data_IF_960959234016
#
_entry.id   IF_960959234016
#
_cell.length_a   1.000
_cell.length_b   1.000
_cell.length_c   1.000
_cell.angle_alpha   90.00
_cell.angle_beta   90.00
_cell.angle_gamma   90.00
#
_symmetry.space_group_name_H-M   'P 1'
#
loop_
_entity.id
_entity.type
_entity.pdbx_description
1 polymer ?
#
# COMPACT_ATOMS: atom_id res chain seq x y z
N UNK A 1 17.74 23.26 15.76
CA UNK A 1 16.62 22.42 17.10
C UNK A 1 15.19 23.72 16.79
N UNK A 2 14.52 23.02 16.90
CA UNK A 2 12.81 23.85 16.80
C UNK A 2 12.31 24.34 18.13
N UNK A 3 11.54 25.25 18.31
CA UNK A 3 10.83 25.82 19.43
C UNK A 3 10.22 24.49 19.98
N UNK A 4 9.65 23.83 19.29
CA UNK A 4 9.32 22.58 19.78
C UNK A 4 9.85 21.65 20.55
N UNK A 5 10.62 21.33 20.10
CA UNK A 5 11.50 20.37 20.88
C UNK A 5 12.49 21.34 21.80
N UNK A 6 12.57 22.16 22.42
CA UNK A 6 12.89 23.42 23.55
C UNK A 6 11.64 22.84 24.46
N UNK A 7 10.26 23.13 24.26
CA UNK A 7 9.47 23.13 24.90
C UNK A 7 8.96 21.83 25.33
N UNK A 8 9.19 20.77 24.58
CA UNK A 8 8.94 19.52 24.86
C UNK A 8 9.95 18.67 26.04
N UNK A 9 11.58 19.22 26.11
CA UNK A 9 12.37 19.18 27.02
C UNK A 9 12.17 19.89 28.11
N UNK A 10 11.76 21.09 28.32
CA UNK A 10 11.09 21.77 29.23
C UNK A 10 9.85 21.03 29.90
N UNK A 11 9.01 21.01 29.30
CA UNK A 11 7.85 20.00 29.66
C UNK A 11 8.21 18.53 30.37
N UNK A 12 8.82 17.54 29.47
CA UNK A 12 9.61 16.60 30.15
C UNK A 12 10.41 16.63 31.73
N UNK A 13 10.94 17.81 31.95
CA UNK A 13 12.02 18.51 33.15
C UNK A 13 10.51 18.88 34.11
N UNK A 14 9.82 19.64 33.64
CA UNK A 14 8.87 20.07 34.72
C UNK A 14 8.13 19.28 35.15
N UNK A 15 8.05 17.92 34.30
CA UNK A 15 6.63 17.00 34.82
C UNK A 15 5.10 16.64 33.97
N UNK A 16 5.21 15.99 33.07
CA UNK A 16 3.99 16.48 32.49
C UNK A 16 2.82 16.31 32.76
N UNK A 17 2.59 15.43 34.27
CA UNK A 17 1.78 15.58 35.38
C UNK A 17 1.30 17.26 36.55
N UNK A 18 2.04 18.01 35.93
CA UNK A 18 1.86 19.28 36.53
C UNK A 18 1.30 19.88 35.21
N UNK A 19 1.11 19.52 33.74
CA UNK A 19 0.66 20.15 32.96
C UNK A 19 -0.95 20.01 32.80
N UNK A 20 -2.05 21.71 32.78
CA UNK A 20 -3.08 21.21 32.81
C UNK A 20 -3.88 20.45 31.63
N UNK A 21 -4.87 19.65 31.86
CA UNK A 21 -5.09 18.76 30.69
C UNK A 21 -6.54 19.74 30.32
N UNK A 22 -7.24 20.05 29.27
CA UNK A 22 -7.68 20.51 28.52
C UNK A 22 -8.91 19.40 28.34
N UNK A 23 -9.99 19.92 29.25
CA UNK A 23 -11.68 18.93 29.39
C UNK A 23 -11.47 18.76 27.89
N UNK A 24 -11.87 19.90 27.33
CA UNK A 24 -12.46 20.49 25.88
C UNK A 24 -11.47 20.69 24.71
N UNK A 25 -11.35 20.32 23.63
CA UNK A 25 -10.70 21.12 22.16
C UNK A 25 -11.48 21.63 21.35
N UNK A 26 -11.47 22.57 21.27
CA UNK A 26 -12.46 22.96 20.09
C UNK A 26 -11.95 22.87 18.66
N UNK A 27 -12.59 21.98 17.84
CA UNK A 27 -11.67 21.25 16.59
C UNK A 27 -13.02 22.21 15.50
N UNK A 28 -12.14 22.74 14.29
CA UNK A 28 -13.01 23.16 13.40
C UNK A 28 -13.15 21.87 12.47
N UNK A 29 -14.13 21.24 12.41
CA UNK A 29 -14.11 20.25 11.47
C UNK A 29 -14.24 21.29 9.72
N UNK A 30 -13.22 20.32 9.09
CA UNK A 30 -13.21 20.46 8.03
C UNK A 30 -13.64 19.09 6.96
N UNK A 31 -14.58 19.31 5.81
CA UNK A 31 -14.95 18.02 5.22
C UNK A 31 -14.13 17.33 4.70
N UNK A 32 -14.11 16.20 4.15
CA UNK A 32 -13.12 15.39 4.05
C UNK A 32 -12.61 16.09 2.78
N UNK A 33 -11.72 15.42 1.86
CA UNK A 33 -10.95 15.58 0.55
C UNK A 33 -12.06 14.45 -0.19
N UNK A 34 -11.95 15.06 -1.34
CA UNK A 34 -13.23 13.78 -2.40
C UNK A 34 -12.29 12.53 -2.61
N UNK A 35 -10.69 12.69 -2.35
CA UNK A 35 -9.74 11.65 -2.39
C UNK A 35 -9.72 11.10 -1.08
N UNK A 36 -10.05 11.40 -0.49
CA UNK A 36 -9.97 10.49 0.71
C UNK A 36 -11.52 10.00 1.00
N UNK A 37 -12.46 10.09 0.99
CA UNK A 37 -13.93 9.64 0.55
C UNK A 37 -14.20 8.52 -0.37
N UNK A 38 -13.37 9.01 -1.76
CA UNK A 38 -12.84 7.63 -2.67
C UNK A 38 -11.76 6.46 -2.01
N UNK A 39 -10.96 6.98 -1.60
CA UNK A 39 -10.20 5.46 -0.81
C UNK A 39 -10.79 4.95 0.13
N UNK A 40 -11.32 5.80 1.01
CA UNK A 40 -12.60 5.21 2.15
C UNK A 40 -13.48 4.21 1.45
N UNK A 41 -13.96 4.84 0.53
CA UNK A 41 -15.19 3.84 -0.50
C UNK A 41 -14.12 2.49 -1.06
N UNK A 42 -13.28 2.54 -1.76
CA UNK A 42 -12.78 1.62 -2.73
C UNK A 42 -12.26 -0.10 -1.06
N UNK A 43 -11.59 1.27 -0.03
CA UNK A 43 -11.17 0.17 1.43
C UNK A 43 -12.02 -0.43 1.46
N UNK A 44 -13.77 -0.18 2.06
CA UNK A 44 -14.76 -0.29 2.58
C UNK A 44 -15.18 -1.66 1.47
N UNK A 45 -15.23 -1.20 0.20
CA UNK A 45 -15.91 -2.28 -0.93
C UNK A 45 -14.95 -3.66 -0.71
N UNK A 46 -13.38 -3.11 -0.94
CA UNK A 46 -12.60 -4.79 -0.19
C UNK A 46 -12.73 -5.20 0.21
N UNK A 47 -12.58 -4.48 1.55
CA UNK A 47 -13.07 -5.35 2.91
C UNK A 47 -14.37 -6.54 2.47
N UNK A 48 -15.51 -5.46 2.32
CA UNK A 48 -16.50 -6.16 2.56
C UNK A 48 -16.65 -7.33 1.28
N UNK A 49 -15.82 -7.90 0.18
CA UNK A 49 -15.38 -9.01 -0.78
C UNK A 49 -14.29 -9.61 -0.06
N UNK A 50 -14.21 -9.58 1.03
CA UNK A 50 -13.19 -10.22 1.97
C UNK A 50 -11.69 -10.17 1.62
N UNK A 51 -10.95 -9.20 1.29
CA UNK A 51 -9.87 -8.89 1.44
C UNK A 51 -9.52 -7.94 2.77
N UNK A 52 -8.19 -8.20 2.76
CA UNK A 52 -7.31 -7.49 4.46
C UNK A 52 -6.20 -6.78 3.69
N UNK A 53 -6.14 -5.43 4.50
CA UNK A 53 -5.53 -4.35 4.07
C UNK A 53 -4.27 -4.36 4.85
N UNK A 54 -3.26 -4.12 3.57
CA UNK A 54 -1.78 -4.26 4.59
C UNK A 54 -0.73 -3.18 4.19
N UNK A 55 -0.44 -3.24 4.73
CA UNK A 55 1.08 -1.89 4.76
C UNK A 55 2.07 -1.86 4.87
N UNK A 56 2.66 -1.82 4.06
CA UNK A 56 4.23 -2.36 3.61
C UNK A 56 5.20 -1.30 4.05
N UNK A 57 6.79 -1.38 3.85
CA UNK A 57 7.64 -0.75 3.98
C UNK A 57 8.20 -0.21 2.64
N UNK A 58 8.14 1.00 2.44
CA UNK A 58 8.75 1.79 1.24
C UNK A 58 9.54 1.32 0.68
N UNK A 59 10.26 0.87 1.69
CA UNK A 59 12.20 0.26 0.83
C UNK A 59 12.30 -1.28 1.00
N UNK A 60 12.58 -1.61 0.00
CA UNK A 60 12.37 -3.05 -0.53
C UNK A 60 14.12 -3.22 -0.98
N UNK A 61 14.40 -4.63 -1.14
CA UNK A 61 15.79 -5.13 -1.79
C UNK A 61 15.66 -4.69 -3.33
N UNK A 62 16.91 -4.59 -3.50
CA UNK A 62 16.79 -4.05 -4.98
C UNK A 62 16.59 -5.23 -5.75
N UNK A 63 16.77 -6.56 -5.78
CA UNK A 63 16.50 -7.56 -6.82
C UNK A 63 15.01 -7.53 -6.81
N UNK A 64 14.04 -7.29 -5.35
CA UNK A 64 12.92 -7.51 -5.63
C UNK A 64 12.32 -5.95 -6.27
N UNK A 65 13.27 -5.05 -6.07
CA UNK A 65 12.45 -3.71 -7.27
C UNK A 65 12.77 -4.09 -8.58
N UNK A 66 14.00 -4.65 -8.80
CA UNK A 66 13.83 -4.85 -10.41
C UNK A 66 13.23 -5.44 -11.02
N UNK A 67 12.84 -6.47 -10.48
CA UNK A 67 11.92 -7.74 -10.81
C UNK A 67 10.43 -7.37 -11.46
N UNK A 68 9.87 -5.73 -10.90
CA UNK A 68 8.47 -5.39 -11.42
C UNK A 68 9.18 -4.36 -11.56
N UNK A 69 10.38 -3.56 -12.20
CA UNK A 69 10.35 -2.32 -12.80
C UNK A 69 10.03 -2.63 -14.17
N UNK A 70 9.50 -1.56 -14.87
CA UNK A 70 9.12 -0.91 -16.45
C UNK A 70 10.36 -0.98 -17.29
N UNK A 71 10.35 -1.41 -18.45
CA UNK A 71 11.65 -1.63 -19.09
C UNK A 71 12.29 -0.37 -19.04
N UNK A 72 11.59 0.86 -19.28
CA UNK A 72 12.14 2.15 -19.27
C UNK A 72 12.09 3.11 -18.35
N UNK A 73 12.41 2.13 -17.50
CA UNK A 73 11.97 3.29 -16.04
C UNK A 73 13.49 2.89 -15.26
N UNK A 74 13.70 3.38 -13.84
CA UNK A 74 14.81 3.40 -13.58
C UNK A 74 14.40 3.49 -11.62
N UNK A 75 14.75 2.60 -10.99
CA UNK A 75 14.69 2.88 -9.49
C UNK A 75 15.48 4.18 -8.47
N UNK A 76 14.80 4.42 -7.82
CA UNK A 76 15.36 5.45 -6.78
C UNK A 76 15.93 5.14 -5.59
N UNK A 77 17.18 5.02 -4.83
CA UNK A 77 17.94 4.63 -3.77
C UNK A 77 17.95 5.76 -3.14
N UNK A 78 17.95 5.09 -1.63
CA UNK A 78 18.34 6.17 -0.48
C UNK A 78 19.66 5.84 0.56
N UNK A 79 20.75 7.19 0.07
CA UNK A 79 21.85 6.96 0.69
C UNK A 79 21.57 7.35 1.80
N UNK A 80 21.48 6.22 2.77
CA UNK A 80 20.93 6.12 4.22
C UNK A 80 21.72 4.32 4.58
N UNK A 81 22.44 4.94 5.81
CA UNK A 81 23.03 3.36 6.04
C UNK A 81 22.11 2.29 7.39
N UNK A 82 21.18 3.00 7.72
CA UNK A 82 20.02 2.66 8.54
C UNK A 82 19.09 1.86 7.53
N UNK A 83 19.14 2.19 6.12
CA UNK A 83 18.12 1.64 5.02
C UNK A 83 18.31 -0.56 5.26
N UNK A 84 19.41 -0.53 6.15
CA UNK A 84 19.46 -1.86 6.38
C UNK A 84 19.39 -3.39 5.17
N UNK A 85 20.06 -2.74 4.04
CA UNK A 85 20.17 -3.86 2.97
C UNK A 85 19.00 -3.81 1.85
N UNK A 86 18.06 -2.89 2.23
CA UNK A 86 16.67 -2.23 0.96
C UNK A 86 16.69 -0.94 1.33
N UNK A 87 17.71 -0.11 0.17
CA UNK A 87 17.85 1.11 0.29
C UNK A 87 17.24 1.14 -1.03
N UNK A 88 16.22 0.80 -2.17
CA UNK A 88 15.54 1.13 -3.03
C UNK A 88 14.01 1.56 -2.82
N UNK A 89 13.30 2.85 -3.12
CA UNK A 89 12.13 3.23 -2.97
C UNK A 89 11.09 2.39 -4.28
N UNK A 90 9.75 1.23 -3.38
CA UNK A 90 9.88 0.57 -4.02
C UNK A 90 9.09 1.15 -5.59
N UNK A 91 9.35 0.46 -6.63
CA UNK A 91 8.33 0.92 -8.18
C UNK A 91 7.37 -0.05 -8.13
N UNK A 92 6.56 -0.93 -7.41
CA UNK A 92 5.68 -1.70 -7.72
C UNK A 92 4.97 -2.17 -5.87
N UNK A 93 3.96 -2.23 -5.88
CA UNK A 93 3.02 -2.81 -4.60
C UNK A 93 3.16 -4.41 -4.25
N UNK A 94 3.55 -4.92 -5.67
CA UNK A 94 3.17 -6.72 -5.87
C UNK A 94 4.41 -7.15 -5.05
N UNK A 95 5.82 -6.96 -4.96
CA UNK A 95 7.12 -7.25 -4.62
C UNK A 95 6.33 -8.24 -2.45
N UNK A 96 6.47 -6.39 -2.81
CA UNK A 96 5.77 -6.61 -1.21
C UNK A 96 4.35 -7.53 -0.85
N UNK A 97 3.39 -7.02 -1.42
CA UNK A 97 2.41 -7.88 -0.89
C UNK A 97 2.55 -9.56 -1.58
N UNK A 98 3.26 -10.16 -2.15
CA UNK A 98 3.84 -11.54 -2.29
C UNK A 98 4.21 -11.77 -1.17
N UNK A 99 5.11 -10.72 -0.77
CA UNK A 99 6.16 -11.70 0.81
C UNK A 99 5.27 -12.12 1.70
N UNK A 100 4.35 -11.05 2.05
CA UNK A 100 3.18 -10.75 3.26
C UNK A 100 2.33 -12.10 2.50
N UNK A 101 1.62 -12.76 1.31
CA UNK A 101 1.28 -13.80 1.34
C UNK A 101 2.46 -14.89 1.49
N UNK A 102 3.16 -14.70 1.32
CA UNK A 102 3.84 -15.96 1.36
C UNK A 102 4.53 -16.04 2.70
N UNK A 103 4.32 -15.14 3.85
CA UNK A 103 4.71 -15.14 5.22
C UNK A 103 3.18 -15.48 5.93
N UNK A 104 1.94 -15.08 5.43
CA UNK A 104 1.02 -16.18 5.94
C UNK A 104 0.75 -17.17 5.46
N UNK A 105 1.15 -18.07 4.26
CA UNK A 105 0.85 -19.05 4.16
C UNK A 105 2.04 -20.18 4.92
N UNK A 106 3.30 -19.58 5.17
CA UNK A 106 3.69 -20.05 6.24
C UNK A 106 3.45 -20.46 7.63
N UNK A 107 2.27 -19.60 8.06
CA UNK A 107 1.60 -19.84 9.33
C UNK A 107 0.77 -20.23 9.08
N UNK A 108 0.59 -21.11 7.82
CA UNK A 108 -0.79 -22.26 7.85
C UNK A 108 -1.91 -21.47 7.11
N UNK A 109 -2.01 -20.01 6.73
CA UNK A 109 -3.11 -19.49 6.48
C UNK A 109 -3.54 -19.99 5.03
N UNK A 110 -4.56 -20.74 4.43
CA UNK A 110 -5.00 -21.51 2.78
C UNK A 110 -5.61 -20.49 2.36
N UNK A 111 -5.59 -19.72 2.44
CA UNK A 111 -6.74 -18.36 1.43
C UNK A 111 -6.19 -17.01 1.74
N UNK A 112 -5.30 -15.78 0.80
CA UNK A 112 -5.03 -15.31 1.10
C UNK A 112 -5.86 -14.30 -0.30
N UNK A 113 -6.17 -12.81 0.28
CA UNK A 113 -6.94 -11.81 -0.32
C UNK A 113 -6.20 -10.95 0.55
N UNK A 114 -5.64 -10.21 0.08
CA UNK A 114 -4.52 -8.74 0.51
C UNK A 114 -4.69 -7.71 -0.70
N UNK A 115 -4.95 -6.17 -0.44
CA UNK A 115 -4.92 -5.43 -0.65
C UNK A 115 -4.30 -4.22 -0.22
N UNK A 116 -3.39 -3.37 -0.93
CA UNK A 116 -2.36 -2.14 -0.30
C UNK A 116 -2.70 -1.07 -1.17
N UNK A 117 -3.23 0.31 -0.72
CA UNK A 117 -3.29 1.98 -1.39
C UNK A 117 -2.17 2.33 -0.73
N UNK A 118 -0.96 2.36 -1.76
CA UNK A 118 0.02 3.07 -1.48
C UNK A 118 0.92 3.65 -2.11
N UNK A 119 2.14 4.52 -2.09
CA UNK A 119 3.09 5.22 -3.17
C UNK A 119 4.15 4.37 -3.48
N UNK A 120 4.09 4.26 -4.95
CA UNK A 120 5.03 3.97 -5.58
C UNK A 120 6.33 4.74 -6.17
N UNK A 121 7.32 4.37 -6.43
CA UNK A 121 8.25 5.73 -6.72
C UNK A 121 8.99 5.20 -7.76
N UNK A 122 9.36 5.69 -9.32
CA UNK A 122 10.16 5.31 -10.44
C UNK A 122 10.77 6.74 -10.79
N UNK A 123 11.74 6.68 -11.48
CA UNK A 123 12.42 7.51 -12.44
C UNK A 123 12.18 7.35 -13.73
N UNK A 124 12.10 8.57 -14.55
CA UNK A 124 11.99 8.12 -15.77
C UNK A 124 12.58 9.57 -16.91
N UNK A 125 13.04 9.34 -17.56
CA UNK A 125 13.73 10.37 -18.15
C UNK A 125 14.56 11.00 -17.12
N UNK A 126 15.24 11.18 -16.45
CA UNK A 126 15.82 11.61 -15.48
C UNK A 126 14.87 12.25 -14.29
N UNK A 127 12.99 12.37 -14.21
CA UNK A 127 12.37 13.12 -13.93
C UNK A 127 11.92 11.56 -12.48
N UNK A 128 11.90 12.17 -11.44
CA UNK A 128 11.34 11.17 -10.08
C UNK A 128 9.79 11.68 -10.42
N UNK A 129 9.09 10.23 -9.93
CA UNK A 129 7.70 10.28 -10.03
C UNK A 129 7.09 9.68 -8.81
N UNK A 130 6.36 9.90 -8.45
CA UNK A 130 5.81 9.10 -6.88
C UNK A 130 3.90 9.17 -7.47
N UNK A 131 3.47 8.00 -7.46
CA UNK A 131 2.11 7.85 -8.01
C UNK A 131 1.37 6.32 -6.71
N UNK A 132 0.36 7.11 -6.53
CA UNK A 132 -0.37 6.05 -5.19
C UNK A 132 -1.31 5.38 -6.42
N UNK A 133 -0.94 3.57 -6.15
CA UNK A 133 -1.55 2.55 -6.74
C UNK A 133 -2.57 1.93 -5.62
N UNK A 134 -3.35 0.99 -6.12
CA UNK A 134 -3.82 0.01 -5.73
C UNK A 134 -3.36 -1.23 -5.76
N UNK A 135 -2.83 -2.24 -5.02
CA UNK A 135 -2.33 -3.44 -5.21
C UNK A 135 -3.26 -4.40 -4.74
N UNK A 136 -3.19 -5.55 -5.59
CA UNK A 136 -4.47 -6.43 -5.03
C UNK A 136 -3.46 -7.93 -5.01
N UNK A 137 -3.64 -9.09 -4.17
CA UNK A 137 -2.99 -10.54 -4.38
C UNK A 137 -4.10 -11.17 -4.19
N UNK A 138 -4.42 -12.25 -4.88
CA UNK A 138 -5.83 -13.34 -4.48
C UNK A 138 -5.33 -14.47 -4.47
N UNK A 139 -5.36 -15.69 -4.00
CA UNK A 139 -4.94 -17.11 -4.07
C UNK A 139 -5.88 -17.26 -5.27
N UNK A 140 -5.62 -18.60 -6.09
CA UNK A 140 -5.73 -19.17 -6.80
C UNK A 140 -6.99 -20.16 -6.36
N UNK A 141 -8.60 -20.32 -6.44
CA UNK A 141 -9.35 -21.43 -6.22
C UNK A 141 -8.56 -22.49 -5.74
N UNK A 142 -8.46 -23.25 -4.37
CA UNK A 142 -7.81 -24.64 -4.20
C UNK A 142 -8.18 -25.74 -5.16
N UNK A 143 -6.98 -26.08 -5.70
CA UNK A 143 -6.27 -26.83 -6.10
C UNK A 143 -6.26 -26.61 -7.64
N UNK A 144 -6.18 -25.13 -8.28
CA UNK A 144 -5.53 -24.58 -9.50
C UNK A 144 -4.33 -23.82 -9.20
N UNK A 145 -3.63 -24.91 -9.92
CA UNK A 145 -2.39 -24.02 -10.44
C UNK A 145 -2.64 -22.49 -11.09
N UNK A 146 -1.86 -21.28 -10.84
CA UNK A 146 -1.81 -19.80 -11.11
C UNK A 146 -1.44 -19.91 -12.57
N UNK A 147 -0.48 -21.10 -13.13
CA UNK A 147 -0.40 -21.33 -14.49
C UNK A 147 -0.81 -22.03 -15.54
N UNK A 148 -2.30 -22.90 -14.93
CA UNK A 148 -3.88 -23.00 -15.72
C UNK A 148 -4.18 -22.20 -16.21
N UNK A 149 -4.06 -22.75 -17.85
CA UNK A 149 -5.09 -21.59 -18.22
C UNK A 149 -6.42 -22.29 -18.61
N UNK A 150 -6.71 -23.07 -17.46
CA UNK A 150 -7.46 -24.21 -17.68
C UNK A 150 -8.75 -22.79 -17.14
N UNK A 151 -10.45 -23.23 -17.33
CA UNK A 151 -11.69 -22.92 -16.34
C UNK A 151 -11.16 -22.00 -15.45
N UNK A 152 -10.53 -22.46 -14.64
CA UNK A 152 -10.80 -22.47 -13.03
C UNK A 152 -9.88 -21.05 -12.51
N UNK A 153 -8.63 -21.36 -13.47
CA UNK A 153 -7.50 -20.08 -13.64
C UNK A 153 -8.31 -18.92 -14.38
N UNK A 154 -9.11 -19.02 -15.07
CA UNK A 154 -9.68 -17.68 -15.98
C UNK A 154 -11.08 -16.95 -14.83
N UNK A 155 -11.69 -18.21 -13.60
CA UNK A 155 -11.87 -17.62 -12.84
C UNK A 155 -11.68 -17.04 -11.92
N UNK A 156 -10.24 -17.20 -11.26
CA UNK A 156 -9.59 -16.09 -10.65
C UNK A 156 -9.52 -14.96 -11.19
N UNK A 157 -8.87 -14.88 -12.70
CA UNK A 157 -8.75 -13.76 -13.19
C UNK A 157 -9.73 -13.01 -13.68
N UNK A 158 -11.19 -13.79 -13.67
CA UNK A 158 -12.60 -12.83 -13.75
C UNK A 158 -13.03 -12.49 -12.81
N UNK A 159 -12.22 -12.97 -11.62
CA UNK A 159 -12.94 -12.31 -10.02
C UNK A 159 -12.17 -10.98 -9.89
N UNK A 160 -10.88 -11.05 -10.28
CA UNK A 160 -9.79 -9.65 -10.15
C UNK A 160 -10.44 -9.11 -11.06
N UNK A 161 -10.97 -9.31 -12.66
CA UNK A 161 -11.62 -8.40 -13.15
C UNK A 161 -13.06 -7.65 -12.41
N UNK A 162 -13.15 -8.16 -11.61
CA UNK A 162 -14.74 -8.21 -11.33
C UNK A 162 -14.52 -6.93 -9.94
N UNK A 163 -13.74 -7.07 -9.28
CA UNK A 163 -13.27 -6.29 -8.38
C UNK A 163 -12.89 -5.30 -8.38
N UNK A 164 -11.65 -5.08 -9.86
CA UNK A 164 -10.88 -3.98 -10.72
C UNK A 164 -12.56 -2.86 -11.27
N UNK A 165 -13.68 -3.97 -11.95
CA UNK A 165 -14.74 -2.91 -12.48
C UNK A 165 -15.52 -2.77 -11.57
N UNK A 166 -15.85 -3.14 -10.50
CA UNK A 166 -16.33 -2.47 -9.18
C UNK A 166 -15.45 -0.89 -8.66
N UNK A 167 -14.40 -1.20 -8.55
CA UNK A 167 -13.83 -0.16 -7.73
C UNK A 167 -13.19 0.46 -8.54
N UNK A 168 -13.73 0.86 -9.84
CA UNK A 168 -14.00 1.88 -11.36
C UNK A 168 -14.69 2.55 -11.16
N UNK A 169 -15.79 2.33 -10.68
CA UNK A 169 -17.35 2.49 -10.89
C UNK A 169 -17.27 3.68 -9.78
N UNK A 170 -16.62 3.23 -8.56
CA UNK A 170 -16.27 4.33 -7.86
C UNK A 170 -15.98 5.13 -7.73
N UNK A 171 -14.43 4.99 -8.29
CA UNK A 171 -13.45 6.50 -8.48
C UNK A 171 -14.44 6.79 -10.20
N UNK A 172 -15.41 6.34 -10.79
CA UNK A 172 -16.19 7.20 -11.91
C UNK A 172 -15.50 7.33 -13.12
N UNK A 173 -14.16 6.59 -13.36
CA UNK A 173 -13.65 6.37 -14.61
C UNK A 173 -14.02 4.72 -15.15
N UNK A 174 -14.29 4.94 -16.52
CA UNK A 174 -14.14 3.87 -17.47
C UNK A 174 -13.47 3.23 -17.93
N UNK A 175 -12.42 3.70 -17.69
CA UNK A 175 -11.16 3.23 -18.22
C UNK A 175 -10.10 2.46 -17.36
N UNK A 176 -10.02 1.27 -16.86
CA UNK A 176 -9.03 0.97 -16.14
C UNK A 176 -8.43 -0.31 -17.21
N UNK A 177 -6.80 0.62 -17.06
CA UNK A 177 -5.98 -0.53 -17.52
C UNK A 177 -5.55 -1.72 -16.85
N UNK A 178 -5.65 -2.63 -17.13
CA UNK A 178 -5.25 -3.96 -16.47
C UNK A 178 -4.01 -4.49 -16.90
N UNK A 179 -2.50 -3.96 -16.56
CA UNK A 179 -1.45 -4.91 -16.81
C UNK A 179 -1.14 -6.23 -16.37
#
# INVERSE_FOLDING_TARGET
>A
EREADLVEEIARTHGLDALPVAETIRIRAVPPRPTDEGLGAIRGTLVGLGFHETVTHTLIAADAANAFLATDRGVLEVEDDRAGGEPVLRPSLVPSLLRVAAHNHDLGTTEVRLFETASVFDQHEGVHRERRLLGLVVDPPAGVDARDTTAEGQAACAFLRTVVDRIARIVGTDRVHVD
#
